data_IF_793144926265
#
_entry.id   IF_793144926265
#
_cell.length_a   1.000
_cell.length_b   1.000
_cell.length_c   1.000
_cell.angle_alpha   90.00
_cell.angle_beta   90.00
_cell.angle_gamma   90.00
#
_symmetry.space_group_name_H-M   'P 1'
#
loop_
_entity.id
_entity.type
_entity.pdbx_description
1 polymer ?
#
# COMPACT_ATOMS: atom_id res chain seq x y z
N UNK A 1 25.31 5.88 -15.04
CA UNK A 1 24.47 4.37 -15.38
C UNK A 1 23.17 4.04 -14.48
N UNK A 2 22.26 4.13 -15.08
CA UNK A 2 21.37 3.78 -14.31
C UNK A 2 21.74 2.68 -12.79
N UNK A 3 20.78 3.20 -11.47
CA UNK A 3 20.80 2.59 -10.50
C UNK A 3 19.98 1.94 -9.94
N UNK A 4 19.44 0.99 -9.18
CA UNK A 4 18.42 0.75 -8.71
C UNK A 4 18.66 0.52 -6.97
N UNK A 5 17.85 0.91 -6.46
CA UNK A 5 17.88 0.94 -4.24
C UNK A 5 16.77 0.21 -4.02
N UNK A 6 16.93 -0.55 -3.32
CA UNK A 6 15.63 -1.59 -2.70
C UNK A 6 16.05 -0.62 -1.38
N UNK A 7 15.62 0.02 -0.62
CA UNK A 7 15.39 -0.21 0.80
C UNK A 7 14.67 -0.73 1.91
N UNK A 8 15.39 -1.06 3.05
CA UNK A 8 14.63 -2.15 4.03
C UNK A 8 14.80 -1.70 5.31
N UNK A 9 14.50 -1.68 6.49
CA UNK A 9 14.31 -1.18 7.82
C UNK A 9 15.59 -2.80 8.96
N UNK A 10 16.35 -2.50 9.22
CA UNK A 10 17.22 -3.01 9.68
C UNK A 10 16.64 -3.20 11.50
N UNK A 11 15.89 -4.21 11.92
CA UNK A 11 15.50 -4.41 13.46
C UNK A 11 16.43 -4.38 14.55
N UNK A 12 17.45 -4.43 13.88
CA UNK A 12 18.98 -4.67 15.14
C UNK A 12 19.24 -2.97 15.64
N UNK A 13 19.24 -2.15 14.73
CA UNK A 13 19.74 -0.62 14.76
C UNK A 13 18.70 0.10 14.23
N UNK A 14 17.93 -0.04 13.56
CA UNK A 14 16.68 0.71 13.82
C UNK A 14 16.96 1.89 12.37
N UNK A 15 18.14 1.36 11.67
CA UNK A 15 18.56 2.37 10.66
C UNK A 15 18.16 1.54 8.97
N UNK A 16 17.76 2.51 8.21
CA UNK A 16 17.99 2.06 6.69
C UNK A 16 19.08 1.19 6.36
N UNK A 17 18.45 0.27 5.34
CA UNK A 17 18.98 -1.16 5.27
C UNK A 17 19.29 -0.83 3.62
N UNK A 18 20.24 -1.01 2.50
CA UNK A 18 19.85 -0.35 1.64
C UNK A 18 20.85 -1.49 0.62
N UNK A 19 19.81 -2.67 -0.15
CA UNK A 19 20.38 -3.26 -1.01
C UNK A 19 20.59 -2.57 -2.72
N UNK A 20 21.94 -2.59 -3.36
CA UNK A 20 22.22 -2.42 -4.70
C UNK A 20 22.50 -3.61 -5.49
N UNK A 21 22.97 -3.29 -6.81
CA UNK A 21 23.28 -4.32 -8.00
C UNK A 21 25.08 -4.90 -7.06
N UNK A 22 25.48 -3.70 -6.19
CA UNK A 22 26.91 -4.80 -6.04
C UNK A 22 27.14 -4.51 -4.15
N UNK A 23 26.32 -4.35 -3.96
CA UNK A 23 26.04 -4.40 -2.08
C UNK A 23 24.79 -4.35 -1.45
N UNK A 24 24.95 -4.64 -0.12
CA UNK A 24 24.36 -4.44 0.87
C UNK A 24 25.09 -4.14 2.11
N UNK A 25 24.00 -3.67 2.79
CA UNK A 25 24.16 -3.04 4.05
C UNK A 25 23.68 -1.30 4.42
N UNK A 26 24.09 -0.82 5.89
CA UNK A 26 23.70 0.50 5.90
C UNK A 26 24.32 1.70 5.30
N UNK A 27 24.14 2.50 4.47
CA UNK A 27 25.17 3.20 4.07
C UNK A 27 25.53 4.19 5.25
N UNK A 28 26.76 5.19 5.27
CA UNK A 28 27.41 6.34 5.89
C UNK A 28 26.25 7.47 5.96
N UNK A 29 25.74 7.91 5.05
CA UNK A 29 25.14 9.57 5.00
C UNK A 29 24.08 9.51 5.90
N UNK A 30 23.30 8.78 6.42
CA UNK A 30 22.12 9.30 7.35
C UNK A 30 22.22 9.20 9.09
N UNK A 31 23.65 8.51 9.43
CA UNK A 31 23.74 8.15 11.18
C UNK A 31 24.66 9.79 11.49
N UNK A 32 23.86 10.61 11.74
CA UNK A 32 24.24 11.91 13.04
C UNK A 32 24.93 11.25 13.79
N UNK A 33 26.22 10.76 14.03
CA UNK A 33 26.50 9.79 15.21
C UNK A 33 26.54 10.77 17.01
N UNK A 34 26.26 12.24 16.97
CA UNK A 34 26.09 12.93 18.22
C UNK A 34 24.47 12.74 18.43
N UNK A 35 23.69 12.21 18.07
CA UNK A 35 21.99 11.64 18.23
C UNK A 35 21.97 10.56 18.19
N UNK A 36 22.64 9.67 17.32
CA UNK A 36 22.64 8.05 16.79
C UNK A 36 23.41 7.23 17.14
N UNK A 37 23.57 6.69 17.90
CA UNK A 37 24.96 6.02 18.65
C UNK A 37 24.93 4.51 18.41
N UNK A 38 23.82 4.29 17.99
CA UNK A 38 23.57 3.24 17.56
C UNK A 38 24.51 2.48 16.73
N UNK A 39 25.11 0.91 16.81
CA UNK A 39 26.42 0.39 15.92
C UNK A 39 25.94 0.59 14.06
N UNK A 40 26.21 0.89 13.76
CA UNK A 40 26.20 1.03 12.37
C UNK A 40 26.50 -0.68 11.24
N UNK A 41 25.52 -1.20 11.00
CA UNK A 41 25.97 -2.33 9.69
C UNK A 41 26.81 -1.80 8.40
N UNK A 42 27.69 -1.79 8.94
CA UNK A 42 28.65 -1.01 7.39
C UNK A 42 28.17 -1.98 6.29
N UNK A 43 27.61 -1.49 4.85
CA UNK A 43 27.45 -2.19 3.58
C UNK A 43 29.07 -2.91 3.28
N UNK A 44 28.80 -4.03 2.94
CA UNK A 44 29.71 -5.08 2.10
C UNK A 44 29.45 -4.61 0.53
N UNK A 45 30.27 -4.88 -0.34
CA UNK A 45 30.55 -5.74 -1.83
C UNK A 45 30.14 -6.90 -2.18
N UNK A 46 29.40 -7.42 -2.86
CA UNK A 46 28.84 -8.71 -2.59
C UNK A 46 29.98 -9.44 -2.71
N UNK A 47 31.01 -8.96 -3.79
CA UNK A 47 32.24 -9.72 -3.84
C UNK A 47 32.92 -9.99 -3.14
N UNK A 48 33.12 -9.51 -1.77
CA UNK A 48 33.77 -9.27 -0.68
C UNK A 48 33.04 -10.04 -0.03
N UNK A 49 31.75 -10.68 0.18
CA UNK A 49 30.92 -11.03 1.29
C UNK A 49 31.24 -12.55 2.09
N UNK A 50 31.03 -12.58 3.18
CA UNK A 50 32.53 -13.75 3.61
C UNK A 50 31.69 -15.42 3.32
N UNK A 51 30.56 -15.60 2.73
CA UNK A 51 30.37 -16.93 2.00
C UNK A 51 29.65 -16.64 0.56
N UNK A 52 29.35 -17.71 -0.19
CA UNK A 52 29.49 -17.73 -1.38
C UNK A 52 27.60 -17.53 -1.48
N UNK A 53 27.03 -17.50 -0.67
CA UNK A 53 25.88 -17.29 -0.51
C UNK A 53 25.58 -16.05 -0.81
N UNK A 54 26.25 -15.13 0.24
CA UNK A 54 25.79 -13.82 0.08
C UNK A 54 26.79 -13.22 -0.91
N UNK A 55 27.76 -13.63 -1.39
CA UNK A 55 28.06 -13.41 -2.76
C UNK A 55 27.34 -13.76 -3.98
N UNK A 56 26.02 -14.40 -3.87
CA UNK A 56 25.56 -14.36 -4.52
C UNK A 56 23.52 -14.34 -4.22
N UNK A 57 23.53 -13.23 -3.97
CA UNK A 57 22.29 -12.59 -3.02
C UNK A 57 21.61 -11.96 -4.25
N UNK A 58 20.19 -13.04 -3.58
CA UNK A 58 19.33 -12.95 -5.06
C UNK A 58 18.40 -11.23 -4.58
N UNK A 59 18.34 -10.96 -5.63
CA UNK A 59 17.23 -9.71 -5.65
C UNK A 59 15.69 -9.93 -5.33
N UNK A 60 15.70 -11.28 -5.51
CA UNK A 60 14.00 -11.21 -4.65
C UNK A 60 14.17 -11.78 -3.34
N UNK A 61 15.60 -11.81 -2.51
CA UNK A 61 15.26 -11.73 -1.06
C UNK A 61 15.56 -10.26 -0.48
N UNK A 62 16.17 -9.25 -1.79
CA UNK A 62 16.07 -7.71 -0.80
C UNK A 62 14.41 -7.68 -1.12
N UNK A 63 13.91 -7.72 -2.57
CA UNK A 63 12.54 -7.40 -2.70
C UNK A 63 11.47 -7.83 -1.60
N UNK A 64 12.05 -9.33 -0.80
CA UNK A 64 11.04 -9.82 0.08
C UNK A 64 11.36 -9.35 1.46
N UNK A 65 12.97 -8.23 1.49
CA UNK A 65 13.19 -7.49 2.76
C UNK A 65 12.24 -6.20 2.99
N UNK A 66 12.85 -5.91 1.60
CA UNK A 66 11.95 -4.63 1.32
C UNK A 66 10.39 -4.58 1.59
N UNK A 67 9.56 -6.01 1.06
CA UNK A 67 7.79 -5.83 1.37
C UNK A 67 7.36 -6.86 2.59
N UNK A 68 8.87 -6.40 3.72
CA UNK A 68 7.58 -7.59 4.38
C UNK A 68 7.59 -6.50 5.95
N UNK A 69 6.11 -6.40 5.46
CA UNK A 69 5.39 -5.58 6.37
C UNK A 69 5.32 -6.08 7.55
N UNK A 70 5.58 -5.35 8.94
CA UNK A 70 5.71 -5.92 10.07
C UNK A 70 4.01 -6.36 10.89
N UNK A 71 4.59 -7.40 11.75
CA UNK A 71 2.90 -8.36 11.29
C UNK A 71 2.53 -9.53 10.88
N UNK A 72 2.58 -8.89 9.81
CA UNK A 72 2.21 -9.91 8.60
C UNK A 72 2.79 -10.95 8.14
N UNK A 73 4.59 -10.66 8.06
CA UNK A 73 5.94 -11.39 7.47
C UNK A 73 6.28 -11.73 8.62
N UNK A 74 7.00 -13.06 8.44
CA UNK A 74 8.69 -12.96 9.56
C UNK A 74 9.71 -12.56 8.80
N UNK A 75 10.79 -11.64 9.50
CA UNK A 75 11.67 -10.74 9.07
C UNK A 75 12.63 -11.35 8.67
N UNK A 76 13.44 -10.98 7.13
CA UNK A 76 14.27 -11.58 6.52
C UNK A 76 15.41 -11.73 6.94
N UNK A 77 16.36 -12.60 7.14
CA UNK A 77 17.12 -12.99 8.51
C UNK A 77 18.41 -13.23 7.30
N UNK A 78 19.31 -12.33 7.77
CA UNK A 78 20.82 -12.81 7.51
C UNK A 78 21.54 -13.26 8.14
N UNK A 79 22.63 -13.69 8.13
CA UNK A 79 23.29 -14.88 8.95
C UNK A 79 24.98 -14.93 8.30
N UNK A 80 25.68 -15.21 9.42
CA UNK A 80 27.41 -14.64 8.72
C UNK A 80 27.87 -13.76 7.93
N UNK A 81 27.28 -12.87 7.54
CA UNK A 81 27.62 -11.28 7.39
C UNK A 81 28.31 -10.50 7.92
N UNK A 82 28.04 -10.56 9.75
CA UNK A 82 29.04 -9.86 10.80
C UNK A 82 28.97 -10.88 12.16
N UNK A 83 30.30 -10.79 12.83
CA UNK A 83 30.76 -11.69 14.00
C UNK A 83 29.41 -11.45 15.11
N UNK A 84 28.93 -12.82 15.17
CA UNK A 84 28.28 -12.72 16.45
C UNK A 84 26.44 -11.82 16.50
N UNK A 85 25.99 -11.69 15.09
CA UNK A 85 25.17 -11.18 15.39
C UNK A 85 24.57 -11.75 13.80
N UNK A 86 23.20 -11.78 13.94
CA UNK A 86 21.93 -12.06 13.03
C UNK A 86 21.10 -10.65 12.43
N UNK A 87 21.17 -10.29 11.59
CA UNK A 87 20.58 -9.39 10.73
C UNK A 87 18.78 -9.66 10.79
N UNK A 88 18.15 -8.86 11.14
CA UNK A 88 16.57 -9.16 10.65
C UNK A 88 16.15 -7.84 10.26
N UNK A 89 15.53 -7.70 8.72
CA UNK A 89 15.21 -7.08 8.12
C UNK A 89 13.65 -6.78 7.48
N UNK A 90 12.84 -5.62 8.22
CA UNK A 90 11.66 -5.26 7.53
C UNK A 90 11.33 -4.92 6.25
N UNK A 91 9.94 -4.05 6.16
CA UNK A 91 9.57 -3.16 5.07
C UNK A 91 10.54 -1.70 5.38
N UNK A 92 11.03 -1.20 4.29
CA UNK A 92 11.67 0.09 3.90
C UNK A 92 11.05 1.26 4.35
N UNK A 93 9.26 1.00 4.19
CA UNK A 93 8.38 2.08 4.82
C UNK A 93 8.38 2.54 6.65
N UNK A 94 9.24 1.42 7.14
CA UNK A 94 9.26 1.86 8.83
C UNK A 94 10.56 2.85 8.92
N UNK A 95 11.30 3.26 8.34
CA UNK A 95 12.07 4.08 8.00
C UNK A 95 12.39 5.20 6.84
N UNK A 96 11.46 4.87 5.43
CA UNK A 96 12.49 5.49 4.53
C UNK A 96 11.11 5.40 3.29
N UNK A 97 9.63 5.52 3.61
CA UNK A 97 9.06 5.14 3.05
C UNK A 97 8.78 5.72 1.61
N UNK A 98 9.44 7.10 1.50
CA UNK A 98 9.27 7.45 0.22
C UNK A 98 10.73 6.92 -0.86
N UNK A 99 11.55 5.83 0.19
CA UNK A 99 12.77 5.40 -1.02
C UNK A 99 13.87 6.87 -0.92
N UNK A 100 14.00 7.78 -0.30
CA UNK A 100 14.68 9.08 -0.61
C UNK A 100 15.79 9.27 -0.18
N UNK A 101 15.85 8.60 0.89
CA UNK A 101 17.02 8.33 1.67
C UNK A 101 18.63 7.69 0.56
N UNK A 102 18.06 6.82 -0.10
CA UNK A 102 18.99 6.50 -1.20
C UNK A 102 19.58 7.44 -2.20
N UNK A 103 18.22 8.32 -2.85
CA UNK A 103 19.39 9.06 -3.45
C UNK A 103 19.63 10.02 -2.68
N UNK A 104 19.40 10.57 -1.84
CA UNK A 104 20.10 10.90 -0.99
C UNK A 104 21.57 11.18 -0.82
N UNK A 105 21.88 10.23 -0.31
CA UNK A 105 23.21 9.73 0.24
C UNK A 105 23.91 9.11 -1.20
N UNK A 106 23.21 9.01 -2.71
CA UNK A 106 24.25 8.84 -3.62
C UNK A 106 23.96 10.84 -4.01
N UNK A 107 23.81 11.54 -3.80
CA UNK A 107 23.84 13.06 -3.76
C UNK A 107 23.31 13.37 -5.06
N UNK A 108 22.16 13.05 -5.24
CA UNK A 108 21.19 13.09 -6.37
C UNK A 108 20.90 14.61 -5.65
N UNK A 109 21.12 15.84 -6.63
CA UNK A 109 20.39 17.08 -6.97
C UNK A 109 18.94 17.56 -6.92
N UNK A 110 18.36 16.66 -7.64
CA UNK A 110 17.11 16.46 -8.24
C UNK A 110 16.45 15.46 -8.15
N UNK A 111 15.32 15.32 -7.36
CA UNK A 111 14.37 14.11 -7.14
C UNK A 111 13.07 14.13 -7.55
N UNK A 112 12.48 13.44 -8.19
CA UNK A 112 11.79 13.44 -8.25
C UNK A 112 10.70 11.89 -7.68
N UNK A 113 9.90 12.44 -6.82
CA UNK A 113 9.23 11.54 -5.83
C UNK A 113 8.08 11.34 -6.33
N UNK A 114 7.47 9.98 -6.49
CA UNK A 114 6.34 9.46 -6.65
C UNK A 114 5.78 8.48 -5.45
N UNK A 115 5.13 9.54 -4.48
CA UNK A 115 4.07 8.53 -3.28
C UNK A 115 2.95 8.63 -3.91
N UNK A 116 2.63 7.07 -4.07
CA UNK A 116 1.85 6.49 -4.68
C UNK A 116 0.99 5.66 -3.75
N UNK A 117 0.93 5.66 -2.03
CA UNK A 117 0.24 4.76 -1.44
C UNK A 117 -0.56 5.22 -0.66
N UNK A 118 -1.57 4.51 -0.13
CA UNK A 118 -2.98 4.60 0.46
C UNK A 118 -2.25 5.17 1.71
N UNK A 119 -2.53 6.65 1.56
CA UNK A 119 -2.07 7.34 3.21
C UNK A 119 -3.32 7.34 4.11
N UNK A 120 -2.71 7.37 5.28
CA UNK A 120 -3.68 7.22 6.70
C UNK A 120 -5.01 8.33 6.52
N UNK A 121 -5.88 7.71 6.28
CA UNK A 121 -6.86 8.65 6.26
C UNK A 121 -7.58 9.28 7.85
N UNK A 122 -8.79 9.37 7.54
CA UNK A 122 -9.59 9.99 9.18
C UNK A 122 -10.30 9.21 9.54
N UNK A 123 -10.20 8.83 10.59
CA UNK A 123 -11.54 7.58 10.81
C UNK A 123 -12.51 8.47 11.96
N UNK A 124 -13.72 8.92 11.73
CA UNK A 124 -14.57 9.24 12.63
C UNK A 124 -14.88 8.83 14.17
N UNK A 125 -14.40 7.03 14.72
CA UNK A 125 -14.29 6.80 15.42
C UNK A 125 -13.55 5.82 15.40
N UNK A 126 -11.96 6.01 16.21
CA UNK A 126 -11.03 5.45 16.09
C UNK A 126 -11.08 3.94 17.13
N UNK A 127 -10.90 2.62 17.22
CA UNK A 127 -11.00 1.97 18.33
C UNK A 127 -10.33 2.38 19.64
N UNK A 128 -11.05 1.64 20.17
CA UNK A 128 -10.81 2.01 22.33
C UNK A 128 -10.39 0.94 22.81
N UNK A 129 -10.28 -0.39 21.61
CA UNK A 129 -9.55 -1.53 22.58
C UNK A 129 -7.79 -1.60 22.44
N UNK A 130 -7.12 -2.16 23.43
CA UNK A 130 -5.49 -2.04 22.64
C UNK A 130 -4.97 -2.23 21.52
N UNK A 131 -5.62 -3.72 21.41
CA UNK A 131 -4.84 -3.85 19.65
C UNK A 131 -5.27 -2.73 19.09
N UNK A 132 -6.40 -2.35 18.37
CA UNK A 132 -7.21 -1.12 17.95
C UNK A 132 -5.98 -0.01 18.32
N UNK A 133 -5.97 0.58 19.13
CA UNK A 133 -5.01 1.55 19.43
C UNK A 133 -3.69 1.27 19.60
N UNK A 134 -2.77 0.42 19.63
CA UNK A 134 -1.55 -0.09 18.51
C UNK A 134 -1.59 0.07 17.32
N UNK A 135 -2.14 -0.52 16.17
CA UNK A 135 -2.49 -0.87 15.27
C UNK A 135 -2.51 0.91 14.77
N UNK A 136 -3.48 1.97 15.01
CA UNK A 136 -3.32 3.04 14.91
C UNK A 136 -2.14 3.87 15.38
N UNK A 137 -1.61 3.83 16.13
CA UNK A 137 -0.74 4.53 16.81
C UNK A 137 0.61 4.04 16.04
N UNK A 138 0.84 2.95 15.26
CA UNK A 138 1.40 2.60 14.25
C UNK A 138 1.38 3.45 12.68
N UNK A 139 0.20 3.39 12.65
CA UNK A 139 0.00 4.13 11.19
C UNK A 139 0.36 5.71 11.67
N UNK A 140 0.17 6.12 12.58
CA UNK A 140 0.00 7.51 12.94
C UNK A 140 1.76 7.98 12.87
N UNK A 141 2.41 6.57 13.40
CA UNK A 141 4.27 6.94 13.45
C UNK A 141 4.49 7.16 11.90
N UNK A 142 3.95 5.80 10.83
CA UNK A 142 4.23 5.63 9.91
C UNK A 142 4.38 7.39 8.81
N UNK A 143 3.09 7.08 9.06
CA UNK A 143 2.29 8.73 8.16
C UNK A 143 3.51 10.01 8.68
N UNK A 144 3.91 9.96 10.04
CA UNK A 144 4.86 11.33 10.38
C UNK A 144 5.52 11.32 9.85
N UNK A 145 6.44 10.00 10.15
CA UNK A 145 7.75 9.85 9.13
C UNK A 145 7.83 9.57 7.63
N UNK A 146 7.00 9.92 7.32
CA UNK A 146 6.28 10.02 5.30
C UNK A 146 6.58 11.55 5.08
N UNK A 147 5.50 12.27 6.48
CA UNK A 147 5.49 14.01 6.15
C UNK A 147 6.86 14.27 6.47
N UNK A 148 7.36 13.94 7.28
CA UNK A 148 8.85 14.51 7.87
C UNK A 148 9.62 14.35 6.68
N UNK A 149 9.60 12.92 5.89
CA UNK A 149 10.84 13.03 4.76
C UNK A 149 10.31 14.00 3.99
N UNK A 150 9.04 14.31 3.46
CA UNK A 150 8.76 15.21 2.66
C UNK A 150 9.10 16.69 2.53
N UNK A 151 8.57 16.88 3.81
CA UNK A 151 9.06 18.58 4.63
C UNK A 151 10.54 18.19 4.42
N UNK A 152 11.44 17.43 5.12
CA UNK A 152 12.95 17.33 4.78
C UNK A 152 13.59 17.36 3.55
N UNK A 153 12.83 16.75 2.12
CA UNK A 153 13.17 16.73 0.96
C UNK A 153 12.77 18.76 0.55
N UNK A 154 11.53 18.83 0.82
CA UNK A 154 10.84 20.07 0.21
C UNK A 154 11.70 21.29 0.96
N UNK A 155 12.80 20.91 1.88
CA UNK A 155 13.63 22.17 2.79
C UNK A 155 14.96 22.37 1.75
N UNK A 156 15.34 20.65 1.10
CA UNK A 156 16.81 20.72 1.60
C UNK A 156 17.02 20.79 -0.14
N UNK A 157 15.97 20.90 -0.95
CA UNK A 157 16.08 21.06 -2.60
C UNK A 157 15.44 22.11 -3.14
N UNK A 158 16.25 23.12 -3.41
CA UNK A 158 16.01 23.95 -4.56
C UNK A 158 15.01 23.80 -5.70
N UNK A 159 15.24 22.46 -6.33
CA UNK A 159 14.81 21.93 -7.33
C UNK A 159 14.33 20.38 -7.01
N UNK A 160 13.17 20.64 -6.35
CA UNK A 160 12.45 19.02 -6.58
C UNK A 160 11.19 18.89 -7.37
N UNK A 161 10.79 17.61 -7.69
CA UNK A 161 9.26 18.13 -7.73
C UNK A 161 8.72 16.66 -6.99
N UNK A 162 8.03 16.91 -6.14
CA UNK A 162 6.92 15.92 -5.58
C UNK A 162 5.83 15.67 -5.86
N UNK A 163 5.10 14.51 -6.69
CA UNK A 163 4.13 13.86 -6.96
C UNK A 163 3.46 13.18 -5.93
N UNK A 164 2.69 13.49 -5.75
CA UNK A 164 1.70 13.16 -4.46
C UNK A 164 0.30 12.72 -4.58
N UNK A 165 -0.66 11.86 -4.81
CA UNK A 165 -1.87 11.30 -4.85
C UNK A 165 -3.03 12.46 -3.94
N UNK A 166 -2.66 12.62 -3.10
CA UNK A 166 -3.60 13.66 -1.77
C UNK A 166 -2.71 15.13 -2.04
N UNK A 167 -2.72 15.35 -3.38
CA UNK A 167 -2.42 16.67 -3.96
C UNK A 167 -3.98 17.51 -4.20
N UNK A 168 -3.64 18.99 -3.49
CA UNK A 168 -5.23 19.49 -4.01
C UNK A 168 -6.66 18.59 -3.42
N UNK A 169 -6.28 18.38 -2.20
CA UNK A 169 -7.47 17.13 -1.60
C UNK A 169 -7.56 17.45 -0.63
N UNK A 170 -7.29 18.75 -0.01
CA UNK A 170 -7.12 19.52 1.18
C UNK A 170 -9.03 19.66 1.16
N UNK A 171 -8.81 19.09 3.13
CA UNK A 171 -10.34 19.04 3.68
C UNK A 171 -9.95 20.13 4.68
N UNK A 172 -11.72 20.87 4.97
CA UNK A 172 -11.90 22.02 5.50
C UNK A 172 -11.79 21.55 7.46
N UNK A 173 -10.86 22.12 8.26
CA UNK A 173 -10.99 22.05 9.46
C UNK A 173 -12.29 21.67 10.62
N UNK A 174 -12.27 20.84 10.98
CA UNK A 174 -13.59 20.48 11.43
C UNK A 174 -13.89 21.51 13.22
N UNK A 175 -15.01 22.12 13.25
CA UNK A 175 -14.82 23.25 14.27
C UNK A 175 -15.59 22.48 15.55
N UNK A 176 -15.59 22.47 16.52
CA UNK A 176 -15.68 22.15 17.90
C UNK A 176 -17.34 22.10 18.13
N UNK A 177 -18.08 21.71 18.80
CA UNK A 177 -19.73 22.30 19.10
C UNK A 177 -19.55 23.24 19.89
N UNK A 178 -20.51 24.63 19.07
CA UNK A 178 -20.11 26.11 19.86
C UNK A 178 -18.81 26.99 19.74
N UNK A 179 -18.00 26.56 18.62
CA UNK A 179 -16.94 27.09 18.33
C UNK A 179 -17.64 28.99 18.42
N UNK A 180 -17.06 29.84 18.31
CA UNK A 180 -16.83 31.18 18.78
C UNK A 180 -16.46 31.43 17.01
N UNK A 181 -15.50 31.08 16.65
CA UNK A 181 -14.22 31.62 15.94
C UNK A 181 -14.45 30.46 14.85
N UNK A 182 -15.77 30.11 14.24
CA UNK A 182 -15.53 29.02 13.31
C UNK A 182 -14.71 29.52 11.81
N UNK A 183 -13.97 28.59 11.59
CA UNK A 183 -13.06 29.09 9.85
C UNK A 183 -14.11 28.26 8.87
N UNK A 184 -14.30 29.39 8.38
CA UNK A 184 -15.17 28.75 6.96
C UNK A 184 -14.57 28.30 6.30
N UNK A 185 -15.29 27.03 5.72
CA UNK A 185 -14.99 25.90 4.65
C UNK A 185 -14.15 26.92 3.64
N UNK A 186 -13.32 26.61 3.34
CA UNK A 186 -12.57 27.18 1.99
C UNK A 186 -13.80 26.63 0.63
N UNK A 187 -14.01 27.90 -0.06
CA UNK A 187 -15.33 27.45 -1.28
C UNK A 187 -14.21 26.73 -2.17
N UNK A 188 -14.40 25.31 -2.72
CA UNK A 188 -13.94 24.44 -3.47
C UNK A 188 -14.17 24.96 -4.10
N UNK A 189 -13.52 25.82 -5.06
CA UNK A 189 -14.03 26.81 -6.11
C UNK A 189 -14.02 26.28 -7.36
N UNK A 190 -13.89 24.42 -7.52
CA UNK A 190 -13.88 23.62 -8.35
C UNK A 190 -14.13 21.97 -8.08
N UNK A 191 -15.40 21.07 -8.89
CA UNK A 191 -15.16 20.00 -8.43
C UNK A 191 -14.26 19.25 -9.30
N UNK A 192 -12.85 19.90 -10.10
CA UNK A 192 -11.93 19.11 -10.60
C UNK A 192 -10.75 20.02 -10.19
N UNK A 193 -9.16 19.35 -9.74
CA UNK A 193 -8.19 19.35 -9.02
C UNK A 193 -8.01 20.56 -10.66
N UNK A 194 -6.47 21.56 -10.50
CA UNK A 194 -5.70 22.16 -11.53
C UNK A 194 -4.80 20.96 -12.58
N UNK A 195 -4.99 20.09 -12.17
CA UNK A 195 -4.43 19.11 -13.45
C UNK A 195 -5.52 18.16 -14.00
N UNK A 196 -7.05 18.69 -13.67
CA UNK A 196 -7.96 18.18 -14.94
C UNK A 196 -8.68 16.75 -14.53
N UNK A 197 -8.71 16.34 -12.88
CA UNK A 197 -8.84 15.16 -12.35
C UNK A 197 -10.50 15.63 -11.45
N UNK A 198 -11.13 14.90 -11.86
CA UNK A 198 -12.44 14.99 -10.69
C UNK A 198 -12.16 14.72 -9.64
N UNK A 199 -12.21 15.58 -8.19
CA UNK A 199 -11.73 15.42 -6.96
C UNK A 199 -12.22 14.23 -6.64
N UNK A 200 -13.53 13.87 -6.77
CA UNK A 200 -14.17 12.74 -5.82
C UNK A 200 -13.67 11.33 -6.81
N UNK A 201 -13.23 11.40 -7.65
CA UNK A 201 -12.06 10.01 -7.99
C UNK A 201 -10.78 10.19 -7.69
N UNK A 202 -10.25 11.29 -7.54
CA UNK A 202 -8.87 11.39 -7.04
C UNK A 202 -8.50 11.41 -6.17
N UNK A 203 -9.73 11.32 -5.04
CA UNK A 203 -9.86 10.48 -3.59
C UNK A 203 -9.76 9.25 -3.81
N UNK A 204 -11.26 8.69 -4.49
CA UNK A 204 -10.42 7.03 -4.96
C UNK A 204 -9.14 6.78 -5.28
N UNK A 205 -8.46 7.58 -6.06
CA UNK A 205 -7.14 6.96 -6.27
C UNK A 205 -5.85 6.95 -5.43
N UNK A 206 -6.20 8.32 -4.50
CA UNK A 206 -5.46 8.80 -3.10
C UNK A 206 -5.65 7.63 -2.33
N UNK A 207 -6.44 6.51 -2.11
CA UNK A 207 -6.96 5.80 -1.13
C UNK A 207 -6.89 4.40 -1.73
N UNK A 208 -6.09 4.28 -2.68
CA UNK A 208 -6.07 2.89 -3.74
C UNK A 208 -5.07 2.18 -2.25
N UNK A 209 -5.08 1.08 -2.44
CA UNK A 209 -4.26 -0.03 -1.72
C UNK A 209 -3.60 -0.73 -2.64
N UNK A 210 -2.50 -1.12 -3.10
CA UNK A 210 -1.86 -1.90 -4.13
C UNK A 210 -0.63 -2.80 -3.47
N UNK A 211 -1.27 -3.42 -2.39
CA UNK A 211 -0.73 -4.13 -1.29
C UNK A 211 -1.45 -5.40 -1.14
N UNK A 212 -1.50 -6.88 -1.31
CA UNK A 212 -1.82 -8.17 -0.66
C UNK A 212 -3.25 -8.31 -1.70
N UNK A 213 -3.56 -8.07 -2.69
CA UNK A 213 -4.60 -8.26 -3.43
C UNK A 213 -4.00 -7.61 -4.85
N UNK A 214 -4.49 -8.45 -5.78
CA UNK A 214 -4.57 -8.46 -7.35
C UNK A 214 -4.78 -6.74 -7.62
N UNK A 215 -3.96 -6.36 -8.74
CA UNK A 215 -4.06 -4.91 -9.24
C UNK A 215 -4.60 -5.15 -10.78
N UNK A 216 -5.54 -4.31 -10.71
CA UNK A 216 -6.75 -4.43 -12.31
C UNK A 216 -5.75 -3.19 -13.33
N UNK A 217 -6.26 -3.43 -14.77
CA UNK A 217 -5.53 -2.71 -15.41
C UNK A 217 -6.15 -1.11 -14.93
N UNK A 218 -7.39 -0.87 -14.77
CA UNK A 218 -8.31 -0.18 -14.58
C UNK A 218 -7.54 0.82 -13.51
N UNK A 219 -7.18 -0.14 -12.35
CA UNK A 219 -6.47 0.36 -11.10
C UNK A 219 -5.21 1.10 -11.55
N UNK A 220 -4.10 0.72 -12.04
CA UNK A 220 -2.86 1.04 -13.08
C UNK A 220 -2.94 1.99 -13.31
N UNK A 221 -3.61 2.00 -14.46
CA UNK A 221 -3.79 2.97 -15.85
C UNK A 221 -4.32 4.36 -14.93
N UNK A 222 -5.28 4.28 -13.80
CA UNK A 222 -5.76 5.32 -13.35
C UNK A 222 -4.58 5.94 -12.11
N UNK A 223 -3.92 5.42 -11.57
CA UNK A 223 -3.06 5.65 -10.63
C UNK A 223 -1.50 6.38 -11.68
N UNK A 224 -1.23 5.60 -12.72
CA UNK A 224 -0.41 6.65 -13.91
C UNK A 224 -0.93 7.63 -14.27
N UNK A 225 -2.02 7.53 -15.04
CA UNK A 225 -2.58 8.88 -15.40
C UNK A 225 -2.52 9.74 -14.82
N UNK A 226 -3.16 9.59 -13.40
CA UNK A 226 -2.97 10.68 -12.28
C UNK A 226 -1.41 10.81 -11.93
N UNK A 227 -0.54 10.28 -11.45
CA UNK A 227 1.32 10.32 -11.56
C UNK A 227 1.36 11.03 -12.82
N UNK A 228 1.35 11.16 -13.58
CA UNK A 228 1.29 12.06 -14.90
C UNK A 228 1.06 13.31 -14.93
N UNK A 229 -0.60 13.39 -14.65
CA UNK A 229 -1.09 14.59 -14.81
C UNK A 229 -0.62 15.49 -13.95
N UNK A 230 -0.23 15.04 -12.27
CA UNK A 230 0.08 15.82 -11.44
C UNK A 230 1.36 16.25 -11.65
N UNK A 231 2.24 15.16 -12.61
CA UNK A 231 3.86 15.66 -12.84
C UNK A 231 4.05 16.71 -13.99
N UNK A 232 2.92 16.24 -14.65
CA UNK A 232 2.96 17.40 -15.69
C UNK A 232 2.65 19.09 -15.03
N UNK A 233 1.76 18.98 -14.15
CA UNK A 233 1.11 20.13 -13.31
C UNK A 233 2.45 20.87 -12.59
N UNK A 234 3.07 19.80 -11.85
CA UNK A 234 4.23 20.08 -11.05
C UNK A 234 5.35 21.18 -11.44
N UNK A 235 6.08 20.14 -13.18
CA UNK A 235 6.67 21.09 -14.05
C UNK A 235 6.35 22.27 -14.62
N UNK A 236 5.56 22.07 -14.92
CA UNK A 236 4.43 23.44 -15.39
C UNK A 236 4.49 25.06 -14.39
N UNK A 237 4.54 24.74 -12.93
CA UNK A 237 4.66 25.61 -11.75
C UNK A 237 6.26 25.67 -11.73
N UNK A 238 6.91 24.60 -11.56
CA UNK A 238 8.57 24.47 -11.91
C UNK A 238 8.79 25.77 -12.35
N UNK A 239 8.26 25.48 -13.81
CA UNK A 239 8.91 26.61 -15.11
C UNK A 239 8.12 27.78 -14.83
N UNK A 240 7.23 27.99 -14.64
CA UNK A 240 6.45 29.15 -14.18
C UNK A 240 7.47 30.16 -13.09
N UNK A 241 7.82 29.76 -12.47
CA UNK A 241 8.82 30.17 -11.30
C UNK A 241 10.35 30.10 -11.16
N UNK A 242 10.96 29.55 -12.31
CA UNK A 242 11.97 29.02 -13.43
C UNK A 242 11.55 30.53 -14.21
N UNK A 243 10.60 31.00 -15.18
CA UNK A 243 10.67 32.15 -15.78
C UNK A 243 10.48 33.38 -14.89
N UNK A 244 9.83 33.39 -13.58
CA UNK A 244 9.42 34.85 -12.82
C UNK A 244 10.95 35.07 -12.36
N UNK A 245 11.91 34.39 -11.45
CA UNK A 245 13.17 34.50 -11.96
C UNK A 245 14.02 35.05 -12.46
N UNK A 246 14.11 35.34 -14.05
CA UNK A 246 14.69 35.82 -14.47
C UNK A 246 15.46 34.88 -15.30
N UNK A 247 15.95 33.84 -14.56
CA UNK A 247 16.18 32.36 -15.11
C UNK A 247 16.56 32.08 -16.62
N UNK A 248 17.64 31.76 -17.04
CA UNK A 248 17.70 31.64 -18.96
C UNK A 248 17.09 29.80 -19.15
N UNK A 249 16.36 29.84 -19.82
CA UNK A 249 16.33 28.24 -20.62
C UNK A 249 15.36 28.25 -20.03
N UNK A 250 14.86 26.57 -19.54
CA UNK A 250 13.93 25.45 -19.04
C UNK A 250 14.19 25.14 -17.71
N UNK A 251 13.16 25.06 -16.53
CA UNK A 251 13.57 24.18 -15.32
C UNK A 251 14.30 22.99 -15.59
N UNK A 252 15.68 22.78 -15.02
CA UNK A 252 16.35 21.71 -14.91
C UNK A 252 16.72 21.07 -16.74
N UNK A 253 16.97 22.26 -17.55
CA UNK A 253 16.69 21.56 -18.90
C UNK A 253 15.99 20.52 -19.57
N UNK A 254 14.94 20.25 -18.82
CA UNK A 254 13.51 19.47 -19.42
C UNK A 254 12.95 20.18 -20.44
N UNK A 255 12.29 19.39 -21.53
CA UNK A 255 11.78 20.03 -22.25
C UNK A 255 10.03 19.48 -21.72
N UNK A 256 9.17 20.11 -21.22
CA UNK A 256 7.74 20.58 -20.55
C UNK A 256 7.02 20.66 -21.14
N UNK A 257 7.25 20.93 -23.24
CA UNK A 257 6.52 20.81 -24.17
C UNK A 257 6.65 19.15 -24.90
N UNK A 258 7.51 18.42 -24.65
CA UNK A 258 7.89 17.54 -25.10
C UNK A 258 6.54 16.69 -25.61
N UNK A 259 6.50 16.22 -26.89
CA UNK A 259 5.59 15.31 -27.39
C UNK A 259 5.24 13.91 -26.38
N UNK A 260 4.19 13.94 -25.61
CA UNK A 260 3.79 12.99 -25.13
C UNK A 260 3.44 11.46 -25.50
N UNK A 261 3.99 10.79 -24.90
CA UNK A 261 4.16 9.26 -25.67
C UNK A 261 2.41 8.74 -25.53
N UNK A 262 2.32 7.78 -26.63
CA UNK A 262 1.00 6.94 -26.57
C UNK A 262 0.68 6.06 -25.78
N UNK A 263 0.95 6.54 -24.71
CA UNK A 263 0.52 5.16 -23.36
C UNK A 263 -0.61 4.86 -23.25
N UNK A 264 -0.87 3.52 -22.77
CA UNK A 264 -2.65 2.93 -23.39
C UNK A 264 -3.30 3.83 -21.54
N UNK A 265 -2.48 4.16 -20.40
CA UNK A 265 -3.23 4.50 -20.04
C UNK A 265 -4.03 6.08 -19.98
N UNK A 266 -3.96 6.67 -20.64
CA UNK A 266 -4.03 7.71 -21.42
C UNK A 266 -5.43 7.87 -22.06
N UNK A 267 -5.61 6.67 -22.29
CA UNK A 267 -7.13 6.48 -22.58
C UNK A 267 -8.37 6.83 -21.56
N UNK A 268 -7.80 6.44 -20.23
CA UNK A 268 -8.73 6.92 -19.20
C UNK A 268 -8.74 8.75 -18.75
N UNK A 269 -7.49 9.72 -19.36
CA UNK A 269 -7.90 11.05 -19.26
C UNK A 269 -9.04 11.61 -19.28
N UNK A 270 -10.05 11.57 -20.60
CA UNK A 270 -11.08 11.95 -20.56
C UNK A 270 -12.25 11.52 -19.56
N UNK A 271 -12.32 10.38 -18.99
CA UNK A 271 -13.19 9.89 -18.22
C UNK A 271 -12.67 10.24 -17.08
N UNK A 272 -11.64 10.75 -16.72
CA UNK A 272 -10.98 11.09 -14.73
C UNK A 272 -11.45 12.36 -15.07
N UNK A 273 -11.81 13.02 -15.46
CA UNK A 273 -12.15 14.22 -15.94
C UNK A 273 -13.76 14.65 -15.49
N UNK A 274 -14.48 13.45 -15.48
CA UNK A 274 -16.08 13.46 -15.49
C UNK A 274 -16.16 12.83 -14.24
N UNK A 275 -17.68 13.48 -13.45
CA UNK A 275 -18.64 13.22 -12.61
C UNK A 275 -18.96 11.90 -12.69
N UNK A 276 -18.72 10.91 -11.75
CA UNK A 276 -19.38 9.86 -11.18
C UNK A 276 -20.42 9.42 -12.31
N UNK A 277 -21.54 10.39 -12.34
CA UNK A 277 -23.10 10.00 -13.01
C UNK A 277 -23.07 10.75 -14.21
N UNK A 278 -21.93 10.99 -15.11
CA UNK A 278 -21.96 11.42 -16.34
C UNK A 278 -22.61 10.22 -17.46
N UNK A 279 -21.57 9.29 -17.39
CA UNK A 279 -22.21 7.80 -18.46
C UNK A 279 -21.77 6.58 -17.51
N UNK A 280 -22.23 5.56 -18.03
CA UNK A 280 -21.77 4.07 -17.01
C UNK A 280 -20.07 4.07 -17.45
N UNK A 281 -19.51 4.66 -17.90
CA UNK A 281 -18.15 4.42 -17.97
C UNK A 281 -17.51 5.07 -17.07
N UNK A 282 -17.69 6.40 -16.32
CA UNK A 282 -18.05 7.16 -15.36
C UNK A 282 -17.83 6.24 -14.49
N UNK A 283 -19.53 6.20 -13.73
CA UNK A 283 -20.20 5.19 -13.06
C UNK A 283 -19.01 4.34 -12.89
N UNK A 284 -18.85 3.24 -13.74
CA UNK A 284 -17.98 1.69 -13.81
C UNK A 284 -16.57 1.86 -13.29
N UNK A 285 -16.14 3.62 -13.36
CA UNK A 285 -14.24 3.67 -13.12
C UNK A 285 -14.85 4.07 -11.65
N UNK A 286 -15.73 5.13 -11.33
CA UNK A 286 -15.77 5.70 -9.75
C UNK A 286 -15.40 4.06 -8.84
N UNK A 287 -17.21 3.18 -9.01
CA UNK A 287 -17.25 1.93 -8.54
C UNK A 287 -15.91 1.32 -8.21
N UNK A 288 -15.30 1.06 -9.53
CA UNK A 288 -13.82 0.35 -9.32
C UNK A 288 -13.00 0.72 -8.80
N UNK A 289 -12.48 1.92 -8.70
CA UNK A 289 -11.65 2.47 -7.75
C UNK A 289 -12.11 2.90 -6.08
N UNK A 290 -13.61 3.29 -6.31
CA UNK A 290 -14.25 3.11 -4.79
C UNK A 290 -13.83 1.43 -3.82
N UNK A 291 -13.37 0.45 -4.94
CA UNK A 291 -13.26 -0.58 -4.14
C UNK A 291 -11.87 -0.72 -4.08
N UNK A 292 -11.20 -0.07 -4.92
CA UNK A 292 -9.59 -0.37 -4.97
C UNK A 292 -8.82 -0.09 -3.41
N UNK A 293 -9.56 0.85 -2.82
CA UNK A 293 -9.37 1.20 -1.33
C UNK A 293 -8.81 -0.08 -0.55
N UNK A 294 -9.91 -1.06 -0.69
CA UNK A 294 -9.48 -2.58 0.34
C UNK A 294 -8.47 -3.02 0.44
N UNK A 295 -7.92 -3.51 1.36
CA UNK A 295 -7.02 -4.59 1.56
C UNK A 295 -7.13 -5.42 0.77
N UNK A 296 -8.45 -6.34 1.34
CA UNK A 296 -8.64 -7.82 1.00
C UNK A 296 -10.10 -7.55 0.17
N UNK A 297 -9.88 -8.88 -0.81
CA UNK A 297 -11.31 -9.31 -1.36
C UNK A 297 -12.12 -8.32 -2.34
N UNK A 298 -11.21 -7.54 -2.68
CA UNK A 298 -11.52 -6.59 -4.19
C UNK A 298 -12.30 -7.39 -4.96
N UNK A 299 -12.13 -8.68 -5.28
CA UNK A 299 -12.82 -9.34 -6.15
C UNK A 299 -14.41 -9.84 -6.15
N UNK A 300 -14.64 -10.18 -4.83
CA UNK A 300 -15.69 -10.08 -3.90
C UNK A 300 -16.87 -9.07 -3.78
N UNK A 301 -16.05 -7.96 -3.57
CA UNK A 301 -16.79 -6.41 -3.62
C UNK A 301 -17.65 -5.96 -5.58
N UNK A 302 -16.53 -6.19 -6.05
CA UNK A 302 -16.40 -5.60 -7.13
C UNK A 302 -17.48 -6.73 -8.12
N UNK A 303 -17.70 -8.13 -7.76
CA UNK A 303 -18.38 -8.72 -8.68
C UNK A 303 -19.40 -9.55 -8.03
N UNK A 304 -20.65 -8.82 -7.63
CA UNK A 304 -21.61 -9.46 -7.45
C UNK A 304 -22.25 -10.75 -6.98
N UNK A 305 -22.23 -11.40 -8.08
CA UNK A 305 -22.31 -13.20 -8.21
C UNK A 305 -21.15 -13.96 -7.60
N UNK A 306 -19.82 -13.13 -6.88
CA UNK A 306 -19.34 -13.79 -5.80
C UNK A 306 -19.75 -13.81 -4.31
N UNK A 307 -20.03 -12.54 -4.37
CA UNK A 307 -20.79 -11.85 -2.78
C UNK A 307 -22.00 -12.80 -2.62
N UNK A 308 -23.07 -13.33 -3.78
CA UNK A 308 -24.28 -14.12 -3.83
C UNK A 308 -23.95 -15.57 -3.58
N UNK A 309 -22.75 -15.91 -4.30
CA UNK A 309 -22.48 -17.26 -4.42
C UNK A 309 -21.39 -17.55 -2.93
N UNK A 310 -21.01 -17.16 -2.13
CA UNK A 310 -20.47 -16.93 -1.03
C UNK A 310 -21.69 -17.12 0.55
N UNK A 311 -22.54 -15.88 0.07
CA UNK A 311 -23.80 -15.74 1.18
C UNK A 311 -24.34 -17.35 1.02
N UNK A 312 -24.65 -17.99 -0.10
CA UNK A 312 -25.14 -19.37 -0.22
C UNK A 312 -24.83 -20.22 -0.21
N UNK A 313 -23.24 -20.64 -0.41
CA UNK A 313 -22.08 -21.74 0.24
C UNK A 313 -22.52 -21.65 1.35
N UNK A 314 -22.50 -20.04 2.35
CA UNK A 314 -22.23 -19.97 3.97
C UNK A 314 -23.64 -20.60 4.43
N UNK A 315 -24.90 -20.40 3.40
CA UNK A 315 -26.44 -20.50 4.36
C UNK A 315 -26.21 -22.40 4.03
N UNK A 316 -25.68 -22.97 2.91
CA UNK A 316 -25.99 -24.51 2.74
C UNK A 316 -24.35 -25.05 3.59
N UNK A 317 -23.70 -24.48 4.22
CA UNK A 317 -22.84 -24.90 5.22
C UNK A 317 -23.29 -25.22 6.40
N UNK A 318 -24.03 -24.53 7.03
CA UNK A 318 -24.69 -23.87 8.55
C UNK A 318 -26.21 -25.06 8.13
N UNK A 319 -26.71 -24.99 6.78
CA UNK A 319 -27.58 -26.27 6.86
C UNK A 319 -27.12 -27.56 7.23
N UNK A 320 -26.27 -27.81 6.48
CA UNK A 320 -25.46 -29.07 6.26
C UNK A 320 -25.03 -29.62 8.03
N UNK A 321 -24.57 -28.77 8.66
CA UNK A 321 -23.57 -28.44 9.94
C UNK A 321 -25.29 -29.24 10.76
N UNK A 322 -25.96 -28.13 10.92
CA UNK A 322 -27.30 -28.74 11.56
C UNK A 322 -28.11 -29.67 11.44
N UNK A 323 -28.35 -29.96 9.81
CA UNK A 323 -28.45 -31.73 10.10
C UNK A 323 -27.60 -32.65 10.02
N UNK A 324 -26.32 -32.23 9.94
CA UNK A 324 -25.31 -33.24 10.96
C UNK A 324 -25.28 -33.81 12.29
N UNK A 325 -25.48 -32.36 12.94
CA UNK A 325 -26.15 -32.26 14.48
C UNK A 325 -27.20 -33.05 14.97
N UNK A 326 -28.00 -32.91 13.96
CA UNK A 326 -29.79 -33.03 13.95
C UNK A 326 -29.86 -35.09 14.25
N UNK A 327 -28.33 -35.26 13.13
CA UNK A 327 -28.79 -37.08 13.11
C UNK A 327 -27.44 -37.32 13.93
N UNK A 328 -26.58 -36.64 14.32
CA UNK A 328 -25.50 -37.26 15.00
C UNK A 328 -26.21 -37.24 16.60
N UNK A 329 -27.02 -36.60 17.16
CA UNK A 329 -27.70 -36.50 18.46
C UNK A 329 -29.01 -36.90 18.21
N UNK A 330 -29.79 -37.61 17.09
CA UNK A 330 -30.94 -37.98 16.78
C UNK A 330 -32.19 -37.20 17.61
N UNK A 331 -31.87 -36.05 16.99
CA UNK A 331 -33.01 -35.15 17.97
C UNK A 331 -33.64 -34.16 16.31
N UNK A 332 -34.96 -33.74 16.36
CA UNK A 332 -35.67 -32.34 16.29
C UNK A 332 -34.91 -31.21 16.74
N UNK A 333 -34.02 -30.22 16.10
CA UNK A 333 -33.39 -29.40 16.57
C UNK A 333 -34.99 -28.33 15.78
N UNK A 334 -35.13 -27.58 16.88
CA UNK A 334 -36.28 -25.94 16.62
C UNK A 334 -35.25 -25.03 15.44
N UNK A 335 -36.29 -24.23 14.61
CA UNK A 335 -35.11 -22.90 14.05
C UNK A 335 -34.69 -21.94 14.95
N UNK A 336 -34.94 -21.66 16.42
CA UNK A 336 -34.52 -21.15 17.33
C UNK A 336 -33.40 -21.78 18.03
N UNK A 337 -33.24 -22.64 18.17
CA UNK A 337 -31.95 -23.59 18.14
C UNK A 337 -30.79 -23.47 17.16
N UNK A 338 -31.37 -23.54 15.94
CA UNK A 338 -30.49 -23.49 14.54
C UNK A 338 -29.96 -22.42 14.51
N UNK A 339 -30.30 -20.90 14.84
CA UNK A 339 -30.04 -19.34 14.48
C UNK A 339 -29.08 -19.10 15.78
N UNK A 340 -29.24 -20.14 17.41
CA UNK A 340 -28.37 -19.98 18.45
C UNK A 340 -27.40 -20.51 17.74
N UNK A 341 -26.88 -21.30 17.49
CA UNK A 341 -26.06 -22.80 17.14
C UNK A 341 -24.98 -21.87 16.32
N UNK A 342 -25.61 -21.12 15.39
CA UNK A 342 -24.61 -20.75 13.90
C UNK A 342 -24.55 -19.57 14.67
N UNK A 343 -24.72 -18.83 16.02
CA UNK A 343 -24.26 -17.29 16.22
C UNK A 343 -23.36 -17.92 17.43
N UNK A 344 -23.53 -18.79 17.92
CA UNK A 344 -22.66 -19.51 18.81
C UNK A 344 -21.09 -19.87 18.37
N UNK A 345 -21.40 -20.75 17.01
CA UNK A 345 -20.03 -21.15 16.04
C UNK A 345 -19.49 -20.25 15.51
N UNK A 346 -20.07 -18.87 15.31
CA UNK A 346 -19.35 -17.69 14.57
C UNK A 346 -18.60 -17.05 15.21
N UNK A 347 -19.24 -17.43 17.15
CA UNK A 347 -18.49 -16.75 18.14
C UNK A 347 -17.37 -17.41 18.77
N UNK A 348 -17.38 -19.25 18.87
CA UNK A 348 -16.55 -19.93 18.64
C UNK A 348 -15.50 -19.97 17.83
N UNK A 349 -15.74 -19.67 16.53
CA UNK A 349 -14.74 -19.30 15.63
C UNK A 349 -13.92 -18.09 15.38
N UNK A 350 -14.58 -16.96 16.21
CA UNK A 350 -13.74 -15.70 16.38
C UNK A 350 -12.86 -15.71 17.78
N UNK A 351 -13.17 -16.43 18.62
CA UNK A 351 -12.64 -16.27 20.33
C UNK A 351 -11.37 -17.42 20.26
N UNK A 352 -11.11 -18.31 20.15
CA UNK A 352 -10.16 -18.80 19.90
C UNK A 352 -8.76 -18.35 18.68
N UNK A 353 -8.86 -17.33 17.58
CA UNK A 353 -7.80 -17.12 16.63
C UNK A 353 -6.65 -16.76 17.48
N UNK A 354 -6.21 -16.25 18.84
CA UNK A 354 -5.28 -15.83 19.34
C UNK A 354 -4.54 -17.14 20.30
N UNK A 355 -5.34 -18.49 20.81
CA UNK A 355 -5.18 -19.40 21.39
C UNK A 355 -4.34 -20.55 19.91
N UNK A 356 -5.00 -20.38 19.14
CA UNK A 356 -4.72 -21.12 17.98
C UNK A 356 -3.49 -20.87 17.33
N UNK A 357 -2.91 -19.81 17.39
CA UNK A 357 -1.55 -19.37 16.97
C UNK A 357 -0.32 -19.01 17.57
N UNK A 358 -0.30 -19.99 19.07
CA UNK A 358 0.49 -20.67 20.04
C UNK A 358 0.29 -22.38 20.13
N UNK A 359 0.78 -23.06 19.04
CA UNK A 359 0.31 -24.34 19.74
C UNK A 359 1.53 -24.85 20.24
N UNK A 360 1.34 -25.67 21.41
CA UNK A 360 2.30 -26.47 22.34
C UNK A 360 3.18 -26.94 20.95
N UNK A 361 4.97 -26.53 21.06
CA UNK A 361 5.75 -27.35 20.30
C UNK A 361 5.93 -28.75 19.58
N UNK A 362 4.94 -29.53 19.76
CA UNK A 362 4.85 -30.57 19.79
C UNK A 362 3.45 -30.60 18.32
N UNK A 363 2.56 -29.35 18.54
CA UNK A 363 2.01 -30.05 17.13
C UNK A 363 1.98 -28.45 16.03
N UNK A 364 3.17 -27.78 16.47
CA UNK A 364 3.51 -26.48 15.55
C UNK A 364 3.68 -26.89 14.33
N UNK A 365 4.65 -27.84 14.09
CA UNK A 365 4.83 -28.39 12.70
C UNK A 365 3.49 -28.86 11.96
N UNK A 366 2.86 -29.77 12.64
CA UNK A 366 1.49 -30.43 12.49
C UNK A 366 0.46 -29.32 11.44
N UNK A 367 0.25 -28.28 12.46
CA UNK A 367 -0.92 -27.21 12.36
C UNK A 367 -0.31 -26.49 11.24
N UNK A 368 1.14 -25.90 11.59
CA UNK A 368 2.02 -25.41 10.30
C UNK A 368 1.54 -25.34 8.66
N UNK A 369 1.90 -27.04 8.99
CA UNK A 369 1.43 -27.53 7.40
C UNK A 369 0.31 -28.16 7.25
N UNK A 370 -0.49 -28.12 8.06
CA UNK A 370 -1.79 -27.93 7.24
C UNK A 370 -2.40 -26.71 7.01
N UNK A 371 -1.83 -25.45 7.87
CA UNK A 371 -2.61 -24.23 7.59
C UNK A 371 -1.90 -23.75 6.23
N UNK A 372 -0.88 -24.28 5.90
CA UNK A 372 -0.06 -24.03 4.33
C UNK A 372 -0.41 -24.83 3.45
N UNK A 373 -1.06 -26.07 3.68
CA UNK A 373 -1.52 -26.78 2.25
C UNK A 373 -3.07 -26.25 2.31
N UNK A 374 -3.78 -25.90 3.32
CA UNK A 374 -5.27 -25.12 3.37
C UNK A 374 -5.06 -24.09 2.26
N UNK A 375 -4.01 -23.02 2.63
CA UNK A 375 -3.64 -21.57 2.19
C UNK A 375 -3.94 -21.94 0.96
N UNK A 376 -2.20 -22.99 0.88
CA UNK A 376 -1.92 -23.22 -0.93
C UNK A 376 -3.48 -23.67 -1.58
N UNK A 377 -4.39 -24.71 -1.39
CA UNK A 377 -5.31 -24.96 -2.30
C UNK A 377 -6.37 -23.75 -1.85
N UNK A 378 -6.53 -23.17 -1.24
CA UNK A 378 -7.40 -21.99 -1.37
C UNK A 378 -7.28 -20.98 -2.15
N UNK A 379 -5.69 -20.36 -2.23
CA UNK A 379 -4.86 -19.68 -2.64
C UNK A 379 -4.96 -20.14 -4.36
N UNK A 380 -4.34 -20.99 -4.45
CA UNK A 380 -5.06 -21.82 -6.15
C UNK A 380 -6.39 -21.83 -6.73
N UNK A 381 -7.40 -22.40 -5.90
CA UNK A 381 -8.57 -21.93 -6.52
C UNK A 381 -8.93 -20.57 -6.50
N UNK A 382 -8.29 -19.10 -5.40
CA UNK A 382 -8.84 -18.14 -5.90
C UNK A 382 -8.17 -17.88 -7.45
N UNK A 383 -6.59 -18.05 -7.30
CA UNK A 383 -6.22 -17.79 -8.45
C UNK A 383 -6.60 -18.07 -9.56
N UNK A 384 -7.22 -18.97 -10.03
CA UNK A 384 -7.58 -20.06 -10.81
C UNK A 384 -9.35 -19.48 -11.44
N UNK A 385 -9.63 -18.83 -10.48
CA UNK A 385 -10.84 -19.06 -10.73
C UNK A 385 -11.55 -17.53 -10.67
N UNK A 386 -11.16 -16.97 -9.20
CA UNK A 386 -11.62 -15.52 -8.78
C UNK A 386 -11.10 -14.53 -9.60
N UNK A 387 -9.59 -14.63 -9.68
CA UNK A 387 -8.55 -13.85 -10.05
C UNK A 387 -8.70 -13.36 -11.79
N UNK A 388 -8.69 -14.37 -12.47
CA UNK A 388 -9.00 -14.48 -14.07
C UNK A 388 -9.89 -13.30 -13.97
N UNK A 389 -11.29 -13.66 -13.29
CA UNK A 389 -12.71 -12.82 -13.54
C UNK A 389 -12.18 -11.65 -12.77
N UNK A 390 -11.97 -11.10 -12.11
CA UNK A 390 -11.67 -9.71 -11.45
C UNK A 390 -11.20 -9.28 -12.35
N UNK A 391 -9.56 -9.58 -12.80
CA UNK A 391 -8.87 -9.27 -14.00
C UNK A 391 -9.58 -8.77 -15.28
N UNK A 392 -10.31 -9.83 -15.33
CA UNK A 392 -11.43 -9.32 -16.63
C UNK A 392 -12.29 -8.35 -16.64
N UNK A 393 -12.71 -8.37 -15.40
CA UNK A 393 -13.79 -7.06 -14.55
C UNK A 393 -12.87 -6.05 -14.99
N UNK A 394 -12.02 -6.00 -14.49
CA UNK A 394 -10.67 -4.29 -14.42
C UNK A 394 -10.11 -4.36 -15.65
N UNK A 395 -10.51 -5.04 -16.80
CA UNK A 395 -9.53 -4.74 -18.33
C UNK A 395 -9.99 -3.12 -18.84
N UNK A 396 -9.26 -2.02 -18.97
CA UNK A 396 -9.57 -1.07 -19.78
C UNK A 396 -10.56 -1.10 -20.93
N UNK A 397 -10.40 -2.30 -21.88
CA UNK A 397 -11.16 -2.21 -23.27
C UNK A 397 -12.28 -2.55 -22.64
N UNK A 398 -12.61 -3.28 -21.47
CA UNK A 398 -14.07 -3.44 -20.93
C UNK A 398 -14.98 -1.85 -20.99
N UNK A 399 -14.19 -1.36 -19.65
CA UNK A 399 -14.50 -0.45 -19.12
C UNK A 399 -14.97 0.83 -20.20
N UNK A 400 -13.86 1.14 -21.84
CA UNK A 400 -14.37 2.04 -22.49
C UNK A 400 -15.11 1.29 -23.87
N UNK A 401 -15.79 0.30 -23.40
CA UNK A 401 -16.94 -0.51 -24.10
C UNK A 401 -18.63 -0.25 -23.66
N UNK A 402 -18.15 0.09 -22.38
CA UNK A 402 -19.76 0.68 -21.61
C UNK A 402 -20.62 1.45 -21.92
#
# INVERSE_FOLDING_TARGET
MPALILNSSSLNSGHNWQFTANSMGEPPGHILGEIDINRRYRRVYYDDAPTDELKKYRLGYAVAASACVPGMFEPLTITGLYENRTVRLVDGGVHDNQGVAGLLSEGCTRILCSDACGQMGDVLQPSDTPTGVLLRTTSILQDRVREAEYQDLRSRLDSHAGVNTRKELEDDPLNWIGCEDPRSAASKSSNQTSYGIDRDLQEKIAAMRTDLDTFTEVEAYALMASGYQITKREFELLQQQHRKEGRPGTWGNYDIDAAGADWRFRQLEPLMAMKQETNKQSEDLHHQLEIAREVFSKAWHLIPQYKIAAILTGVIAVISIVFFAALAWNTTVSVGAMIIFAVLSIIAMAVPILHWLMPASRFRLIFKTSITLLGYMVAKIHLKYVNEKFLKRGELKRLLKL
#
